data_IF_902673913955
#
_entry.id   IF_902673913955
#
_cell.length_a   1.000
_cell.length_b   1.000
_cell.length_c   1.000
_cell.angle_alpha   90.00
_cell.angle_beta   90.00
_cell.angle_gamma   90.00
#
_symmetry.space_group_name_H-M   'P 1'
#
loop_
_entity.id
_entity.type
_entity.pdbx_description
1 polymer ?
#
# COMPACT_ATOMS: atom_id res chain seq x y z
N UNK A 1 3.34 8.06 1.64
CA UNK A 1 4.47 6.96 1.31
C UNK A 1 3.83 5.81 1.67
N UNK A 2 3.19 5.54 2.61
CA UNK A 2 3.05 4.00 3.13
C UNK A 2 1.67 3.10 2.31
N UNK A 3 1.00 4.33 1.91
CA UNK A 3 -0.37 4.20 0.88
C UNK A 3 -0.12 3.72 -0.14
N UNK A 4 1.27 4.27 -1.25
CA UNK A 4 2.04 3.72 -1.99
C UNK A 4 2.50 1.96 -1.81
N UNK A 5 3.00 2.28 -0.52
CA UNK A 5 3.63 0.86 -0.38
C UNK A 5 2.20 -0.30 0.32
N UNK A 6 1.04 -0.04 0.43
CA UNK A 6 0.35 -0.90 0.59
C UNK A 6 -0.71 -1.51 -0.83
N UNK A 7 -0.73 -0.48 -1.50
CA UNK A 7 -1.15 -0.63 -2.92
C UNK A 7 -0.04 -1.46 -4.07
N UNK A 8 1.35 -1.42 -3.86
CA UNK A 8 2.37 -1.79 -4.30
C UNK A 8 2.24 -3.59 -3.53
N UNK A 9 1.84 -3.64 -2.22
CA UNK A 9 2.16 -5.10 -1.75
C UNK A 9 1.23 -5.85 -2.58
N UNK A 10 -0.25 -5.44 -2.37
CA UNK A 10 -1.55 -5.78 -2.67
C UNK A 10 -1.61 -6.20 -4.26
N UNK A 11 -0.86 -5.01 -5.19
CA UNK A 11 -0.54 -5.37 -6.46
C UNK A 11 0.40 -6.80 -7.16
N UNK A 12 1.33 -6.69 -6.09
CA UNK A 12 2.28 -7.67 -6.54
C UNK A 12 2.09 -9.34 -5.47
N UNK A 13 1.72 -9.41 -4.49
CA UNK A 13 2.01 -10.56 -3.49
C UNK A 13 0.23 -10.96 -3.15
N UNK A 14 -0.84 -10.01 -3.43
CA UNK A 14 -2.28 -10.00 -3.08
C UNK A 14 -2.56 -9.71 -1.71
N UNK A 15 -3.14 -10.22 -1.14
CA UNK A 15 -3.80 -10.32 0.57
C UNK A 15 -2.54 -10.85 1.87
N UNK A 16 -2.47 -9.75 2.65
CA UNK A 16 -1.49 -9.11 3.82
C UNK A 16 -1.72 -11.00 4.70
N UNK A 17 -0.33 -11.27 3.98
CA UNK A 17 0.13 -12.77 4.66
C UNK A 17 1.08 -13.10 5.63
N UNK A 18 1.37 -11.63 6.51
CA UNK A 18 2.58 -11.52 7.53
C UNK A 18 2.06 -11.26 8.47
N UNK A 19 2.85 -11.65 10.02
CA UNK A 19 1.66 -10.94 11.22
C UNK A 19 2.32 -9.54 10.89
N UNK A 20 1.36 -9.02 12.14
CA UNK A 20 1.70 -7.73 12.43
C UNK A 20 3.16 -7.37 13.06
N UNK A 21 3.79 -6.25 12.88
CA UNK A 21 4.71 -6.36 13.76
C UNK A 21 4.63 -5.84 14.85
N UNK A 22 5.57 -5.40 16.07
CA UNK A 22 5.44 -5.51 17.29
C UNK A 22 5.19 -4.16 17.47
N UNK A 23 4.84 -3.66 18.97
CA UNK A 23 4.53 -2.77 19.38
C UNK A 23 5.63 -1.31 18.68
N UNK A 24 7.34 -1.71 19.11
CA UNK A 24 7.91 -0.57 19.17
C UNK A 24 8.35 -0.33 17.45
N UNK A 25 7.61 -0.87 16.81
CA UNK A 25 8.54 -1.42 15.35
C UNK A 25 6.94 -0.16 14.85
N UNK A 26 7.25 1.15 14.60
CA UNK A 26 6.32 2.09 14.52
C UNK A 26 5.65 1.77 12.92
N UNK A 27 7.54 1.92 12.37
CA UNK A 27 7.71 2.29 10.18
C UNK A 27 7.08 0.46 9.63
N UNK A 28 7.39 -0.26 10.58
CA UNK A 28 6.84 -1.65 10.23
C UNK A 28 5.26 -1.31 9.99
N UNK A 29 4.65 -1.69 11.77
CA UNK A 29 3.20 -1.79 11.89
C UNK A 29 2.37 -0.56 11.36
N UNK A 30 2.80 0.60 10.47
CA UNK A 30 2.23 1.11 9.59
C UNK A 30 2.27 1.15 7.92
N UNK A 31 3.46 0.20 7.87
CA UNK A 31 3.32 -0.26 6.30
C UNK A 31 2.56 -1.60 6.23
N UNK A 32 2.03 -2.48 7.61
CA UNK A 32 1.37 -3.55 7.73
C UNK A 32 -0.11 -2.70 7.62
N UNK A 33 -0.01 -1.96 8.70
CA UNK A 33 -1.51 -1.65 8.66
C UNK A 33 -1.91 -1.09 7.33
N UNK A 34 -1.00 -0.35 6.36
CA UNK A 34 -1.17 0.35 5.11
C UNK A 34 -1.59 -0.82 4.21
N UNK A 35 -1.33 -1.98 4.06
CA UNK A 35 -1.24 -3.37 3.42
C UNK A 35 -2.46 -3.96 3.54
N UNK A 36 -2.77 -4.19 4.97
CA UNK A 36 -4.12 -4.94 5.81
C UNK A 36 -5.34 -3.89 5.30
N UNK A 37 -5.03 -3.07 5.24
CA UNK A 37 -6.36 -1.70 5.13
C UNK A 37 -6.52 -2.28 3.53
N UNK A 38 -5.57 -2.85 2.38
CA UNK A 38 -6.04 -3.42 0.62
C UNK A 38 -6.64 -4.61 0.97
N UNK A 39 -6.98 -5.33 2.02
CA UNK A 39 -6.97 -6.96 1.65
C UNK A 39 -8.80 -7.26 1.21
N UNK A 40 -8.43 -8.28 0.41
CA UNK A 40 -9.75 -8.10 -0.59
C UNK A 40 -9.97 -7.81 -1.98
N UNK A 41 -8.83 -6.94 -2.34
CA UNK A 41 -8.79 -5.84 -3.02
C UNK A 41 -8.11 -6.72 -4.49
N UNK A 42 -8.45 -7.01 -5.31
CA UNK A 42 -7.80 -7.67 -6.82
C UNK A 42 -6.62 -7.12 -7.08
N UNK A 43 -5.88 -7.74 -7.75
CA UNK A 43 -4.36 -7.42 -8.10
C UNK A 43 -4.47 -6.33 -9.25
N UNK A 44 -5.53 -6.37 -10.42
CA UNK A 44 -5.39 -5.14 -11.21
C UNK A 44 -6.00 -3.98 -10.58
N UNK A 45 -7.18 -4.00 -9.68
CA UNK A 45 -7.49 -2.80 -9.37
C UNK A 45 -6.92 -2.41 -8.16
N UNK A 46 -5.71 -2.84 -7.61
CA UNK A 46 -4.20 -2.39 -6.70
C UNK A 46 -3.56 -1.98 -7.43
N UNK A 47 -3.15 -1.89 -8.99
CA UNK A 47 -2.56 -1.89 -9.91
C UNK A 47 -2.75 -0.24 -10.27
N UNK A 48 -4.28 -0.15 -10.55
CA UNK A 48 -4.97 0.76 -11.00
C UNK A 48 -5.18 1.94 -10.29
N UNK A 49 -5.04 1.73 -9.09
CA UNK A 49 -5.24 2.46 -7.97
C UNK A 49 -3.74 3.31 -7.61
N UNK A 50 -2.81 2.20 -7.29
CA UNK A 50 -1.66 2.57 -7.66
C UNK A 50 -1.42 3.80 -8.90
N UNK A 51 -1.33 3.70 -9.92
CA UNK A 51 -1.29 4.68 -10.67
C UNK A 51 -1.80 6.19 -10.77
N UNK A 52 -3.40 5.80 -10.38
CA UNK A 52 -4.00 7.09 -10.28
C UNK A 52 -3.22 7.76 -8.79
N UNK A 53 -3.10 6.89 -7.48
CA UNK A 53 -2.04 7.77 -7.08
C UNK A 53 -1.00 8.49 -7.12
N UNK A 54 -0.22 7.52 -7.96
CA UNK A 54 1.13 8.45 -8.64
C UNK A 54 0.48 9.82 -9.62
N UNK A 55 -0.15 9.61 -10.15
CA UNK A 55 -0.82 10.74 -11.13
C UNK A 55 -1.54 12.02 -9.86
N UNK A 56 -2.00 11.19 -9.08
CA UNK A 56 -2.01 12.57 -8.20
C UNK A 56 -0.97 13.32 -7.74
N UNK A 57 0.30 12.79 -6.95
CA UNK A 57 1.04 13.04 -6.52
C UNK A 57 2.15 13.47 -7.56
N UNK A 58 2.04 13.18 -8.66
CA UNK A 58 2.57 14.40 -9.70
C UNK A 58 2.50 15.41 -10.14
N UNK A 59 1.03 15.70 -9.86
CA UNK A 59 0.53 16.51 -10.24
C UNK A 59 0.66 17.50 -9.16
N UNK A 60 -0.17 17.30 -7.58
CA UNK A 60 0.63 17.57 -6.55
C UNK A 60 1.92 18.59 -6.76
N UNK A 61 3.26 17.49 -6.59
CA UNK A 61 4.15 17.76 -6.44
C UNK A 61 4.77 18.62 -7.82
N UNK A 62 4.20 18.65 -8.54
CA UNK A 62 4.99 18.86 -9.80
C UNK A 62 6.60 18.27 -10.55
N UNK A 63 6.37 16.88 -10.22
CA UNK A 63 7.48 16.14 -10.81
C UNK A 63 6.93 15.07 -12.24
#
# INVERSE_FOLDING_TARGET
>A
MTVLYGLYKQATVGDINIERPGFFDFIGKAKWDAWSAKQGLSKEEAMAAYVELVEKLKAKYGI
#
